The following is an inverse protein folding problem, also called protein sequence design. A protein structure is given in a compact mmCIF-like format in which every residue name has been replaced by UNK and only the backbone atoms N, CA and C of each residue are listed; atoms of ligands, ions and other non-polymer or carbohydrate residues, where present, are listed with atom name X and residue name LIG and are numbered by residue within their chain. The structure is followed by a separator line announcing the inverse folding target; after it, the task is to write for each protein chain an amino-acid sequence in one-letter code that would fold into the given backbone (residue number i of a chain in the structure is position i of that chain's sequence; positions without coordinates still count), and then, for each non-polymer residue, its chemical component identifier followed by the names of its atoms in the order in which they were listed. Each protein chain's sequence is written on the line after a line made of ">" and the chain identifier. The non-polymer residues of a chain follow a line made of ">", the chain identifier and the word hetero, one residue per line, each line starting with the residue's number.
data_IF_250003462860
#
_entry.id   IF_250003462860
#
_cell.length_a   1.000
_cell.length_b   1.000
_cell.length_c   1.000
_cell.angle_alpha   90.00
_cell.angle_beta   90.00
_cell.angle_gamma   90.00
#
_symmetry.space_group_name_H-M   'P 1'
#
loop_
_entity.id
_entity.type
_entity.pdbx_description
1 polymer ?
#
# COMPACT_ATOMS: atom_id res chain seq x y z
N UNK A 1 50.53 36.16 19.84
CA UNK A 1 48.93 36.37 19.22
C UNK A 1 48.44 36.14 19.81
N UNK A 2 46.85 37.26 20.08
CA UNK A 2 45.87 36.71 20.90
C UNK A 2 45.15 35.19 20.55
N UNK A 3 44.45 34.95 21.44
CA UNK A 3 43.62 33.65 21.25
C UNK A 3 42.24 34.17 20.53
N UNK A 4 41.72 35.27 20.51
CA UNK A 4 40.80 36.13 19.40
C UNK A 4 41.02 36.16 18.26
N UNK A 5 42.17 36.50 17.82
CA UNK A 5 42.51 36.66 16.25
C UNK A 5 42.31 34.99 15.85
N UNK A 6 42.42 34.06 16.35
CA UNK A 6 42.82 32.76 16.05
C UNK A 6 41.87 32.31 15.73
N UNK A 7 40.46 32.68 16.98
CA UNK A 7 39.12 32.13 16.81
C UNK A 7 38.17 32.86 15.35
N UNK A 8 38.71 34.15 15.69
CA UNK A 8 38.22 34.90 14.30
C UNK A 8 38.50 34.89 13.01
N UNK A 9 39.99 34.14 12.81
CA UNK A 9 40.32 33.76 11.72
C UNK A 9 39.96 31.92 11.59
N UNK A 10 39.68 31.40 12.31
CA UNK A 10 38.62 29.82 11.84
C UNK A 10 37.50 30.17 11.28
N UNK A 11 37.24 31.05 12.34
CA UNK A 11 35.17 31.49 11.82
C UNK A 11 35.37 31.52 10.60
N UNK A 12 36.05 33.10 10.09
CA UNK A 12 36.04 33.68 8.77
C UNK A 12 36.42 32.21 7.54
N UNK A 13 37.39 31.46 8.11
CA UNK A 13 37.51 29.69 7.07
C UNK A 13 36.11 28.95 6.92
N UNK A 14 35.64 29.03 8.43
CA UNK A 14 34.26 27.96 8.34
C UNK A 14 33.61 28.96 7.04
N UNK A 15 33.22 30.09 7.59
CA UNK A 15 32.08 30.96 6.47
C UNK A 15 32.80 30.85 5.13
N UNK A 16 33.74 31.15 4.65
CA UNK A 16 33.94 30.38 3.50
C UNK A 16 34.20 28.96 2.97
N UNK A 17 34.35 28.70 3.55
CA UNK A 17 33.88 27.18 3.66
C UNK A 17 32.96 26.71 2.91
N UNK A 18 31.66 26.74 3.98
CA UNK A 18 30.30 27.01 3.61
C UNK A 18 29.34 27.35 2.09
N UNK A 19 30.24 28.90 2.12
CA UNK A 19 29.67 29.68 1.04
C UNK A 19 30.37 29.12 -0.42
N UNK A 20 31.55 28.39 -0.33
CA UNK A 20 31.97 27.27 -1.56
C UNK A 20 31.15 26.26 -1.69
N UNK A 21 30.74 24.96 -0.39
CA UNK A 21 29.87 24.05 -0.68
C UNK A 21 28.34 24.57 -1.02
N UNK A 22 27.88 26.09 -0.62
CA UNK A 22 26.34 26.10 -0.92
C UNK A 22 26.79 26.67 -2.50
N UNK A 23 27.77 27.32 -3.18
CA UNK A 23 27.90 27.42 -4.43
C UNK A 23 28.11 26.37 -5.35
N UNK A 24 28.43 25.16 -4.84
CA UNK A 24 28.95 23.82 -5.58
C UNK A 24 27.72 23.52 -5.98
N UNK A 25 26.62 23.21 -4.36
CA UNK A 25 25.60 22.87 -4.44
C UNK A 25 24.14 23.38 -5.61
N UNK A 26 24.54 24.96 -5.58
CA UNK A 26 23.59 25.75 -6.26
C UNK A 26 23.97 25.35 -8.24
N UNK A 27 25.30 25.36 -8.07
CA UNK A 27 26.07 24.71 -9.78
C UNK A 27 25.54 24.07 -9.74
N UNK A 28 25.25 22.77 -9.39
CA UNK A 28 24.90 21.31 -9.63
C UNK A 28 23.18 21.44 -9.98
N UNK A 29 22.44 22.24 -9.03
CA UNK A 29 21.05 22.52 -9.14
C UNK A 29 20.67 23.22 -10.59
N UNK A 30 21.72 24.37 -11.19
CA UNK A 30 21.44 24.95 -12.17
C UNK A 30 21.58 24.11 -12.97
N UNK A 31 22.92 23.90 -13.25
CA UNK A 31 23.25 22.30 -14.39
C UNK A 31 21.88 21.17 -14.47
N UNK A 32 21.65 20.92 -13.45
CA UNK A 32 20.01 19.99 -13.54
C UNK A 32 18.86 20.58 -13.97
N UNK A 33 18.74 22.40 -13.54
CA UNK A 33 17.90 23.10 -14.24
C UNK A 33 17.61 23.17 -16.10
N UNK A 34 19.05 23.44 -15.95
CA UNK A 34 19.59 24.00 -17.38
C UNK A 34 19.36 22.69 -18.75
N UNK A 35 19.38 21.50 -18.27
CA UNK A 35 19.09 20.44 -18.76
C UNK A 35 17.94 20.13 -19.23
N UNK A 36 17.38 20.85 -18.29
CA UNK A 36 15.19 20.41 -17.85
C UNK A 36 14.60 21.36 -18.95
N UNK A 37 14.99 22.55 -18.65
CA UNK A 37 14.46 23.74 -19.92
C UNK A 37 15.23 23.47 -21.22
N UNK A 38 16.08 22.56 -21.75
CA UNK A 38 16.97 22.37 -22.68
C UNK A 38 16.25 21.20 -23.33
N UNK A 39 15.35 20.57 -22.62
CA UNK A 39 14.88 19.25 -22.86
C UNK A 39 15.71 17.84 -22.89
N UNK A 40 16.39 18.05 -22.03
CA UNK A 40 17.81 17.34 -22.32
C UNK A 40 17.36 16.58 -21.14
N UNK A 41 16.40 16.14 -20.13
CA UNK A 41 16.04 15.15 -19.61
C UNK A 41 15.84 13.76 -20.23
N UNK A 42 16.64 12.47 -19.91
CA UNK A 42 16.56 11.57 -20.73
C UNK A 42 15.07 11.12 -20.59
N UNK A 43 14.56 10.89 -21.52
CA UNK A 43 12.80 10.49 -21.92
C UNK A 43 12.98 9.41 -20.49
N UNK A 44 13.65 8.45 -20.36
CA UNK A 44 13.94 7.05 -19.31
C UNK A 44 13.80 7.92 -17.87
N UNK A 45 14.23 8.90 -17.28
CA UNK A 45 14.17 9.13 -16.11
C UNK A 45 12.52 9.77 -16.35
N UNK A 46 11.89 10.32 -16.84
CA UNK A 46 10.67 11.00 -16.83
C UNK A 46 9.76 9.83 -16.90
N UNK A 47 9.67 9.01 -17.51
CA UNK A 47 9.01 7.59 -17.80
C UNK A 47 8.96 6.65 -16.48
N UNK A 48 10.46 6.65 -16.30
CA UNK A 48 10.61 6.07 -15.21
C UNK A 48 9.76 6.58 -13.90
N UNK A 49 10.09 7.76 -13.20
CA UNK A 49 9.31 8.77 -12.80
C UNK A 49 7.71 8.31 -12.60
N UNK A 50 7.41 8.93 -13.93
CA UNK A 50 5.61 8.71 -14.22
C UNK A 50 4.99 7.27 -13.57
N UNK A 51 5.84 6.56 -13.89
CA UNK A 51 5.76 4.95 -13.77
C UNK A 51 5.11 4.80 -12.22
N UNK A 52 6.73 5.17 -11.84
CA UNK A 52 6.87 4.58 -10.40
C UNK A 52 5.59 5.45 -9.40
N UNK A 53 5.06 6.63 -9.91
CA UNK A 53 4.36 7.58 -9.02
C UNK A 53 2.66 6.69 -9.34
N UNK A 54 2.84 6.28 -10.92
CA UNK A 54 1.57 5.64 -10.97
C UNK A 54 1.35 4.32 -10.31
N UNK A 55 2.34 3.63 -10.42
CA UNK A 55 2.23 2.49 -9.01
C UNK A 55 2.20 2.48 -8.18
N UNK A 56 2.53 3.50 -7.28
CA UNK A 56 2.38 3.52 -5.95
C UNK A 56 1.07 4.70 -5.84
N UNK A 57 0.30 5.24 -6.58
CA UNK A 57 -1.13 5.60 -6.53
C UNK A 57 -1.88 4.42 -6.99
N UNK A 58 -1.49 3.23 -7.35
CA UNK A 58 -2.61 2.34 -7.63
C UNK A 58 -2.43 1.70 -6.30
N UNK A 59 -1.40 1.20 -5.75
CA UNK A 59 -0.92 0.78 -4.68
C UNK A 59 -1.73 1.72 -3.21
N UNK A 60 -1.89 2.63 -3.09
CA UNK A 60 -2.38 3.49 -2.32
C UNK A 60 -3.60 3.39 -2.46
N UNK A 61 -4.45 3.11 -3.38
CA UNK A 61 -5.69 3.32 -3.59
C UNK A 61 -6.03 1.41 -3.08
N UNK A 62 -5.36 0.79 -3.83
CA UNK A 62 -5.66 -0.61 -3.05
C UNK A 62 -5.37 -0.97 -1.54
N UNK A 63 -4.08 -0.29 -1.30
CA UNK A 63 -4.11 -0.11 0.32
C UNK A 63 -5.26 0.96 1.01
N UNK A 64 -5.68 1.42 0.39
CA UNK A 64 -6.80 2.31 1.39
C UNK A 64 -8.42 1.09 1.40
N UNK A 65 -8.62 0.47 0.25
CA UNK A 65 -9.69 -0.56 0.24
C UNK A 65 -9.65 -1.42 1.24
N UNK A 66 -8.59 -1.92 1.12
CA UNK A 66 -7.75 -3.17 2.07
C UNK A 66 -8.80 -2.57 3.74
N UNK A 67 -7.83 -1.29 3.97
CA UNK A 67 -8.29 -0.83 5.02
C UNK A 67 -9.70 -0.51 5.87
N UNK A 68 -10.20 -0.17 4.44
CA UNK A 68 -11.96 0.14 4.64
C UNK A 68 -12.32 -1.58 5.12
N UNK A 69 -12.23 -2.74 4.30
CA UNK A 69 -13.14 -3.79 4.61
C UNK A 69 -12.31 -4.31 6.15
N UNK A 70 -10.90 -3.93 6.47
CA UNK A 70 -10.38 -4.22 7.62
C UNK A 70 -11.30 -3.77 8.77
N UNK A 71 -10.92 -2.41 8.38
CA UNK A 71 -12.30 -1.33 9.55
C UNK A 71 -13.51 -1.99 9.56
N UNK A 72 -14.16 -2.56 8.69
CA UNK A 72 -15.83 -3.27 8.86
C UNK A 72 -15.31 -4.66 9.48
N UNK A 73 -14.59 -5.23 9.26
CA UNK A 73 -14.45 -6.81 9.71
C UNK A 73 -14.02 -5.96 11.58
N UNK A 74 -13.18 -4.98 11.47
CA UNK A 74 -13.28 -4.90 12.90
C UNK A 74 -14.72 -4.11 13.79
N UNK A 75 -15.17 -3.55 12.98
CA UNK A 75 -16.35 -3.38 13.81
C UNK A 75 -17.26 -4.39 13.85
N UNK A 76 -17.76 -5.16 13.05
CA UNK A 76 -18.47 -6.11 13.47
C UNK A 76 -18.04 -7.13 14.40
N UNK A 77 -16.56 -7.42 14.49
CA UNK A 77 -15.71 -8.25 15.69
C UNK A 77 -16.33 -7.59 17.01
N UNK A 78 -16.25 -6.29 17.52
CA UNK A 78 -16.92 -5.05 18.41
C UNK A 78 -17.85 -5.48 18.93
N UNK A 79 -18.66 -5.38 17.48
CA UNK A 79 -20.54 -5.15 17.63
C UNK A 79 -20.46 -7.05 18.14
N UNK A 80 -19.86 -8.14 17.44
CA UNK A 80 -20.11 -9.63 18.19
C UNK A 80 -19.53 -9.47 19.57
N UNK A 81 -18.46 -8.70 20.01
CA UNK A 81 -18.30 -8.87 21.39
C UNK A 81 -19.27 -7.91 22.61
N UNK A 82 -20.02 -6.63 22.43
CA UNK A 82 -20.60 -6.58 23.11
C UNK A 82 -22.10 -6.62 23.19
N UNK A 83 -22.59 -7.50 22.20
CA UNK A 83 -23.97 -8.41 22.14
C UNK A 83 -23.55 -9.52 23.12
N UNK A 84 -22.01 -10.15 22.99
CA UNK A 84 -22.10 -11.31 24.04
C UNK A 84 -22.01 -10.84 26.00
N UNK A 85 -20.84 -9.02 25.74
CA UNK A 85 -20.78 -8.99 27.18
C UNK A 85 -22.87 -8.68 27.44
N UNK A 86 -23.60 -7.68 26.94
CA UNK A 86 -24.84 -7.37 27.35
C UNK A 86 -25.74 -8.84 27.75
N UNK A 87 -25.39 -10.14 26.92
CA UNK A 87 -25.69 -11.61 26.70
C UNK A 87 -25.50 -12.30 28.43
N UNK A 88 -24.25 -11.88 28.77
CA UNK A 88 -23.35 -12.82 29.62
C UNK A 88 -23.63 -12.00 30.74
N UNK A 89 -24.15 -12.56 32.22
CA UNK A 89 -24.00 -11.62 33.56
C UNK A 89 -22.46 -12.15 33.63
N UNK A 90 -21.48 -11.04 34.07
CA UNK A 90 -20.11 -11.44 34.50
C UNK A 90 -20.94 -11.83 35.88
N UNK A 91 -20.82 -13.58 36.33
CA UNK A 91 -21.06 -14.07 37.75
C UNK A 91 -19.58 -14.56 37.70
N UNK A 92 -18.87 -13.66 38.67
CA UNK A 92 -17.41 -13.80 39.28
C UNK A 92 -18.23 -14.47 40.52
N UNK A 93 -18.24 -16.06 39.61
CA UNK A 93 -18.32 -17.37 40.69
C UNK A 93 -17.11 -17.49 41.65
N UNK A 94 -16.67 -16.06 42.60
CA UNK A 94 -16.21 -16.64 43.69
C UNK A 94 -16.49 -17.81 44.66
N UNK A 95 -16.04 -18.83 44.48
CA UNK A 95 -16.37 -20.20 45.24
C UNK A 95 -15.67 -20.04 46.57
N UNK A 96 -15.75 -19.46 47.74
CA UNK A 96 -15.56 -19.75 48.94
C UNK A 96 -16.81 -20.29 49.85
N UNK A 97 -16.04 -21.63 50.20
CA UNK A 97 -17.28 -22.81 50.64
C UNK A 97 -16.91 -22.61 51.96
N UNK A 98 -17.90 -21.63 53.00
CA UNK A 98 -17.94 -21.83 54.35
C UNK A 98 -19.06 -21.95 55.16
N UNK A 99 -19.11 -23.33 56.21
CA UNK A 99 -20.05 -23.68 56.60
C UNK A 99 -20.95 -22.92 57.76
N UNK A 100 -21.98 -23.51 58.18
CA UNK A 100 -22.88 -23.23 59.38
C UNK A 100 -22.54 -22.00 60.38
N UNK A 101 -23.16 -20.77 60.56
CA UNK A 101 -24.29 -21.03 61.43
C UNK A 101 -25.21 -19.32 61.44
N UNK A 102 -26.03 -19.75 61.81
CA UNK A 102 -27.29 -18.56 62.23
C UNK A 102 -27.21 -16.94 62.36
N UNK A 103 -28.75 -16.73 62.03
CA UNK A 103 -29.28 -15.57 62.38
C UNK A 103 -29.28 -14.18 61.72
N UNK A 104 -30.70 -13.53 61.35
CA UNK A 104 -31.43 -12.38 61.48
C UNK A 104 -30.55 -11.57 60.79
N UNK A 105 -31.35 -11.23 59.58
CA UNK A 105 -31.99 -9.60 59.12
C UNK A 105 -32.97 -9.97 58.07
N UNK A 106 -33.83 -10.84 58.39
CA UNK A 106 -35.17 -10.89 57.19
C UNK A 106 -36.35 -10.06 56.98
N UNK A 107 -35.82 -8.71 56.75
CA UNK A 107 -36.65 -7.56 56.00
C UNK A 107 -35.90 -7.19 55.17
N UNK A 108 -36.84 -6.69 53.73
CA UNK A 108 -36.83 -5.23 52.95
C UNK A 108 -35.34 -5.59 52.18
N UNK A 109 -35.19 -7.13 51.53
CA UNK A 109 -35.16 -6.75 50.47
C UNK A 109 -35.69 -7.35 49.26
N UNK A 110 -36.75 -6.36 48.83
CA UNK A 110 -38.23 -6.34 48.41
C UNK A 110 -37.52 -6.37 46.73
N UNK A 111 -37.92 -7.06 45.81
CA UNK A 111 -38.79 -7.08 44.73
C UNK A 111 -37.54 -6.69 43.49
N UNK A 112 -36.71 -6.54 43.45
CA UNK A 112 -36.04 -6.65 41.66
C UNK A 112 -35.20 -7.17 41.35
N UNK A 113 -35.49 -8.92 41.71
CA UNK A 113 -34.63 -10.05 40.80
C UNK A 113 -36.21 -10.43 40.55
N UNK A 114 -36.83 -10.05 39.19
CA UNK A 114 -37.49 -10.15 38.05
C UNK A 114 -36.33 -10.90 37.91
N UNK A 115 -35.94 -12.57 37.69
CA UNK A 115 -35.41 -13.46 37.57
C UNK A 115 -35.25 -13.31 35.89
N UNK A 116 -33.88 -13.84 35.66
CA UNK A 116 -33.54 -13.96 34.11
C UNK A 116 -34.74 -14.73 33.13
N UNK A 117 -35.08 -15.16 34.22
CA UNK A 117 -36.48 -16.71 33.56
C UNK A 117 -37.81 -15.65 32.73
N UNK A 118 -37.52 -14.52 33.27
CA UNK A 118 -39.62 -13.92 32.80
C UNK A 118 -39.10 -13.09 32.11
N UNK A 119 -38.26 -12.30 31.41
CA UNK A 119 -37.92 -11.30 30.19
C UNK A 119 -38.48 -12.08 28.60
N UNK A 120 -39.70 -12.86 28.50
CA UNK A 120 -39.42 -13.47 27.32
C UNK A 120 -40.58 -12.13 26.32
N UNK A 121 -41.30 -11.36 27.39
CA UNK A 121 -41.68 -10.03 26.54
C UNK A 121 -40.84 -9.37 26.05
N UNK A 122 -39.66 -9.03 26.13
CA UNK A 122 -38.44 -8.82 25.38
C UNK A 122 -38.27 -9.15 23.92
N UNK A 123 -38.50 -10.50 24.12
CA UNK A 123 -38.68 -10.75 21.98
C UNK A 123 -39.81 -10.45 21.50
N UNK A 124 -41.32 -10.16 22.23
CA UNK A 124 -42.15 -9.73 21.36
C UNK A 124 -41.86 -8.02 20.96
N UNK A 125 -40.72 -7.78 21.71
CA UNK A 125 -40.49 -6.27 21.24
C UNK A 125 -39.10 -6.16 20.12
N UNK A 126 -38.34 -7.29 19.75
CA UNK A 126 -37.43 -7.30 19.05
C UNK A 126 -37.97 -7.49 17.64
N UNK A 127 -37.48 -6.22 16.47
CA UNK A 127 -37.76 -6.05 15.70
C UNK A 127 -36.55 -7.29 14.64
N UNK A 128 -36.86 -8.31 14.85
CA UNK A 128 -36.26 -9.45 13.74
C UNK A 128 -36.08 -8.95 12.16
N UNK A 129 -37.17 -8.73 11.95
CA UNK A 129 -36.75 -8.22 10.45
C UNK A 129 -35.96 -7.07 9.99
N UNK A 130 -36.25 -5.80 10.74
CA UNK A 130 -35.27 -4.94 10.41
C UNK A 130 -33.74 -5.15 10.80
N UNK A 131 -33.89 -6.24 11.77
CA UNK A 131 -31.76 -7.13 12.18
C UNK A 131 -31.44 -7.90 11.40
N UNK A 132 -32.15 -8.24 10.51
CA UNK A 132 -31.77 -9.02 9.13
C UNK A 132 -31.53 -7.98 7.84
N UNK A 133 -32.43 -7.51 8.04
CA UNK A 133 -31.77 -6.57 6.90
C UNK A 133 -30.64 -5.28 6.59
N UNK A 134 -30.66 -5.04 8.37
CA UNK A 134 -29.31 -4.40 8.41
C UNK A 134 -28.11 -5.39 8.77
N UNK A 135 -27.96 -6.42 8.96
CA UNK A 135 -27.24 -7.06 8.87
C UNK A 135 -26.44 -7.94 6.90
N UNK A 136 -27.51 -7.95 6.38
CA UNK A 136 -27.94 -8.32 4.90
C UNK A 136 -27.19 -6.96 4.70
N UNK A 137 -27.44 -5.17 4.80
CA UNK A 137 -27.22 -4.82 4.64
C UNK A 137 -25.21 -4.37 4.47
N UNK A 138 -24.82 -5.17 5.61
CA UNK A 138 -23.42 -4.70 5.80
C UNK A 138 -22.97 -5.94 4.70
N UNK A 139 -23.65 -7.13 5.12
CA UNK A 139 -22.83 -8.09 4.04
C UNK A 139 -22.56 -7.99 2.77
N UNK A 140 -23.78 -7.28 1.90
CA UNK A 140 -23.69 -6.41 0.61
C UNK A 140 -22.62 -5.51 0.81
N UNK A 141 -22.11 -4.72 1.65
CA UNK A 141 -21.24 -3.53 1.80
C UNK A 141 -19.99 -4.27 1.89
N UNK A 142 -19.80 -5.25 2.91
CA UNK A 142 -18.92 -6.43 2.68
C UNK A 142 -17.87 -6.86 1.40
N UNK A 143 -19.22 -7.20 0.70
CA UNK A 143 -18.67 -8.26 -0.78
C UNK A 143 -18.66 -7.05 -1.46
N UNK A 144 -19.67 -6.19 -1.49
CA UNK A 144 -18.99 -5.11 -2.51
C UNK A 144 -17.11 -4.44 -2.47
N UNK A 145 -17.18 -3.92 -0.91
CA UNK A 145 -15.02 -4.01 -0.76
C UNK A 145 -14.63 -5.18 -1.18
N UNK A 146 -14.84 -6.26 -1.07
CA UNK A 146 -13.98 -7.07 -1.37
C UNK A 146 -13.65 -7.26 -2.83
N UNK A 147 -14.70 -7.55 -3.61
CA UNK A 147 -15.20 -7.70 -4.92
C UNK A 147 -13.98 -6.08 -5.59
N UNK A 148 -14.14 -4.90 -4.65
CA UNK A 148 -13.71 -3.91 -5.84
C UNK A 148 -11.79 -4.07 -4.90
N UNK A 149 -11.26 -4.42 -3.88
CA UNK A 149 -10.28 -4.97 -3.84
C UNK A 149 -9.71 -6.44 -5.05
N UNK A 150 -10.48 -7.25 -4.84
CA UNK A 150 -10.13 -7.95 -5.86
C UNK A 150 -9.81 -7.38 -7.35
N UNK A 151 -10.78 -6.74 -7.76
CA UNK A 151 -10.77 -6.24 -9.08
C UNK A 151 -9.62 -4.74 -8.91
N UNK A 152 -9.14 -4.35 -8.32
CA UNK A 152 -8.33 -3.66 -8.52
C UNK A 152 -6.87 -3.78 -8.19
N UNK A 153 -6.77 -5.00 -7.69
CA UNK A 153 -5.44 -6.21 -7.06
C UNK A 153 -5.22 -6.76 -8.96
N UNK A 154 -6.11 -7.18 -10.19
CA UNK A 154 -6.19 -7.43 -10.92
C UNK A 154 -6.27 -6.43 -11.74
N UNK A 155 -6.59 -5.27 -11.87
CA UNK A 155 -6.22 -4.20 -12.62
C UNK A 155 -4.44 -3.90 -12.31
N UNK A 156 -4.28 -3.52 -10.86
CA UNK A 156 -2.67 -3.31 -10.88
C UNK A 156 -1.55 -4.32 -11.44
N UNK A 157 -2.32 -5.38 -11.16
CA UNK A 157 -1.50 -6.64 -11.83
C UNK A 157 -1.21 -6.95 -13.26
N UNK A 158 -2.59 -6.32 -14.33
CA UNK A 158 -2.64 -6.13 -15.82
C UNK A 158 -2.08 -5.43 -15.68
N UNK A 159 -1.81 -3.90 -15.24
CA UNK A 159 -1.44 -2.61 -16.04
C UNK A 159 0.27 -2.92 -15.78
N UNK A 160 0.49 -3.57 -14.68
CA UNK A 160 2.28 -3.84 -14.97
C UNK A 160 3.23 -4.75 -15.56
N UNK A 161 1.61 -5.53 -15.83
CA UNK A 161 2.30 -6.66 -17.30
C UNK A 161 2.67 -6.06 -18.58
N UNK A 162 1.12 -5.50 -18.92
CA UNK A 162 1.18 -4.46 -19.57
C UNK A 162 2.41 -3.33 -20.00
N UNK A 163 2.62 -2.64 -19.36
CA UNK A 163 3.47 -1.63 -19.02
C UNK A 163 5.43 -2.58 -19.27
N UNK A 164 5.44 -3.72 -18.24
CA UNK A 164 6.96 -4.45 -18.78
C UNK A 164 6.78 -4.89 -19.82
N UNK A 165 5.68 -4.96 -20.47
CA UNK A 165 5.82 -5.79 -22.21
C UNK A 165 6.25 -4.74 -23.25
N UNK A 166 5.47 -3.31 -23.21
CA UNK A 166 5.82 -2.13 -23.51
C UNK A 166 7.30 -2.10 -23.65
N UNK A 167 7.66 -1.73 -21.99
CA UNK A 167 9.34 -1.65 -22.06
C UNK A 167 10.04 -2.65 -22.93
N UNK A 168 9.79 -3.74 -22.66
CA UNK A 168 10.74 -5.06 -23.42
C UNK A 168 10.27 -4.78 -24.69
N UNK A 169 9.05 -4.32 -25.60
CA UNK A 169 8.81 -4.24 -26.55
C UNK A 169 9.77 -3.10 -27.32
N UNK A 170 9.88 -1.90 -26.36
CA UNK A 170 10.88 -0.64 -27.16
C UNK A 170 12.12 -0.96 -26.80
N UNK A 171 12.68 -2.35 -25.64
CA UNK A 171 13.89 -2.17 -25.75
C UNK A 171 14.27 -3.22 -26.62
N UNK A 172 13.46 -3.87 -27.01
CA UNK A 172 13.51 -5.04 -28.53
C UNK A 172 13.53 -4.19 -29.35
N UNK A 173 13.50 -3.27 -29.79
CA UNK A 173 12.96 -2.46 -30.98
C UNK A 173 14.43 -1.72 -31.08
N UNK A 174 14.69 -0.75 -29.61
CA UNK A 174 16.00 -0.15 -29.93
C UNK A 174 17.60 -1.67 -30.36
N UNK A 175 17.29 -2.31 -29.48
CA UNK A 175 18.10 -3.57 -30.22
C UNK A 175 18.30 -4.25 -31.14
N UNK A 176 16.88 -4.08 -32.21
CA UNK A 176 16.63 -4.62 -33.21
C UNK A 176 17.48 -3.73 -34.48
N UNK A 177 17.33 -2.16 -34.11
CA UNK A 177 17.68 -1.18 -34.55
C UNK A 177 19.74 -1.35 -35.01
N UNK A 178 19.81 -1.60 -33.31
CA UNK A 178 21.36 -1.41 -33.06
C UNK A 178 21.99 -2.40 -34.15
N UNK A 179 21.13 -3.77 -34.09
CA UNK A 179 21.43 -4.85 -35.04
C UNK A 179 21.44 -4.73 -36.49
N UNK A 180 20.74 -3.89 -37.20
CA UNK A 180 20.30 -3.39 -38.61
C UNK A 180 21.39 -2.50 -38.81
N UNK A 181 21.84 -1.51 -37.86
CA UNK A 181 23.30 -0.73 -37.73
C UNK A 181 24.50 -1.51 -38.35
N UNK A 182 25.00 -2.84 -37.33
CA UNK A 182 25.71 -3.18 -37.30
C UNK A 182 26.15 -4.62 -38.73
N UNK A 183 24.97 -4.44 -38.97
CA UNK A 183 24.64 -5.42 -40.02
C UNK A 183 24.58 -4.62 -41.18
N UNK A 184 24.85 -3.48 -41.61
CA UNK A 184 24.36 -2.34 -42.35
C UNK A 184 26.29 -2.07 -42.68
N UNK A 185 27.01 -2.18 -41.10
CA UNK A 185 28.83 -1.87 -41.13
C UNK A 185 29.79 -3.02 -41.74
N UNK A 186 28.56 -4.15 -41.70
CA UNK A 186 29.45 -5.49 -42.27
C UNK A 186 30.15 -6.35 -41.26
N UNK A 187 29.24 -6.11 -39.97
CA UNK A 187 29.70 -6.73 -38.20
C UNK A 187 28.83 -7.74 -37.87
N UNK A 188 29.22 -8.92 -38.64
CA UNK A 188 27.83 -9.77 -38.63
C UNK A 188 28.05 -10.14 -37.19
N UNK A 189 29.05 -10.84 -36.41
CA UNK A 189 29.09 -11.44 -35.01
C UNK A 189 27.99 -9.73 -33.81
N UNK A 190 28.52 -8.98 -34.03
CA UNK A 190 28.10 -8.07 -33.24
C UNK A 190 25.92 -7.62 -33.57
N UNK A 191 26.17 -8.05 -34.69
CA UNK A 191 24.66 -7.97 -35.03
C UNK A 191 24.03 -9.24 -34.80
N UNK A 192 24.30 -10.15 -34.86
CA UNK A 192 23.67 -11.40 -34.36
C UNK A 192 23.49 -11.28 -32.67
N UNK A 193 24.67 -11.01 -31.94
CA UNK A 193 24.47 -10.78 -30.74
C UNK A 193 23.32 -9.46 -30.59
N UNK A 194 23.32 -8.89 -30.98
CA UNK A 194 22.19 -7.86 -31.15
C UNK A 194 20.30 -8.24 -31.15
N UNK A 195 20.13 -8.82 -32.00
CA UNK A 195 19.12 -9.60 -32.43
C UNK A 195 19.11 -11.17 -31.16
N UNK A 196 19.66 -11.57 -30.99
CA UNK A 196 19.87 -12.59 -29.71
C UNK A 196 19.21 -11.87 -28.18
N UNK A 197 19.78 -10.69 -28.50
CA UNK A 197 19.38 -10.26 -27.30
C UNK A 197 18.14 -9.37 -27.25
N UNK A 198 17.81 -8.73 -28.76
CA UNK A 198 15.99 -8.29 -28.48
C UNK A 198 15.21 -9.70 -28.70
N UNK A 199 15.62 -11.17 -28.73
CA UNK A 199 14.98 -11.90 -28.79
C UNK A 199 14.37 -12.21 -27.16
N UNK A 200 15.46 -12.36 -25.90
CA UNK A 200 15.35 -12.13 -25.48
C UNK A 200 14.34 -11.70 -24.80
N UNK A 201 13.99 -10.75 -25.12
CA UNK A 201 13.17 -9.51 -24.54
C UNK A 201 11.50 -9.67 -25.23
N UNK A 202 11.53 -9.92 -26.54
CA UNK A 202 10.43 -10.39 -27.69
C UNK A 202 10.38 -11.36 -28.41
N UNK A 203 10.53 -13.19 -27.13
CA UNK A 203 11.04 -14.31 -28.21
C UNK A 203 9.91 -14.58 -28.99
N UNK A 204 8.68 -13.85 -29.37
CA UNK A 204 7.39 -14.41 -30.52
C UNK A 204 8.03 -13.80 -31.75
N UNK A 205 9.22 -12.72 -31.73
CA UNK A 205 9.38 -12.18 -33.12
C UNK A 205 9.82 -12.90 -34.15
N UNK A 206 9.30 -13.49 -34.93
CA UNK A 206 9.45 -13.88 -35.89
C UNK A 206 10.33 -12.94 -37.39
N UNK A 207 10.20 -11.90 -37.28
CA UNK A 207 11.37 -10.65 -37.99
C UNK A 207 12.82 -10.47 -37.68
N UNK A 208 12.95 -11.24 -35.81
CA UNK A 208 14.39 -11.00 -35.08
C UNK A 208 14.80 -12.71 -35.49
N UNK A 209 13.79 -13.48 -35.62
CA UNK A 209 14.86 -15.12 -36.21
C UNK A 209 15.00 -14.42 -37.54
N UNK A 210 14.73 -14.14 -38.51
CA UNK A 210 14.89 -13.87 -39.88
C UNK A 210 16.52 -13.11 -39.82
N UNK A 211 16.17 -11.76 -39.40
CA UNK A 211 16.81 -10.97 -39.31
C UNK A 211 19.02 -11.37 -38.44
N UNK A 212 18.67 -12.95 -37.64
CA UNK A 212 19.65 -12.82 -36.94
C UNK A 212 20.20 -14.34 -38.15
N UNK A 213 19.77 -15.15 -38.61
CA UNK A 213 19.67 -15.81 -39.75
C UNK A 213 21.21 -16.23 -40.78
#
# INVERSE_FOLDING_TARGET
>A
MSAEIQLQMRRNMEEMHSAIDDLTAWTGEIGKKDRRLRGFEPEEAKHKQDTESDDEEDAREIAEAKAELAQLIAQEARHKVEQVEESTPTAVVTGEFHGTAAAAATAERGLNQRSRTENYGAWDKFDVDGEVERLEAQAREQEALRQRVVHLENQSAQARVRRQEARNAAASEALRAQGNTAFGAAQYEDAVEAYTAALELTPRSAVLYANRA
#
